data_IF_357736467573
#
_entry.id   IF_357736467573
#
_cell.length_a   1.000
_cell.length_b   1.000
_cell.length_c   1.000
_cell.angle_alpha   90.00
_cell.angle_beta   90.00
_cell.angle_gamma   90.00
#
_symmetry.space_group_name_H-M   'P 1'
#
loop_
_entity.id
_entity.type
_entity.pdbx_description
1 polymer ?
#
# COMPACT_ATOMS: atom_id res chain seq x y z
N UNK A 1 6.66 -23.98 2.81
CA UNK A 1 5.30 -22.78 3.66
C UNK A 1 5.05 -23.54 4.83
N UNK A 2 4.46 -22.73 6.01
CA UNK A 2 4.20 -23.54 7.23
C UNK A 2 3.11 -24.11 7.03
N UNK A 3 3.03 -25.50 7.87
CA UNK A 3 1.94 -26.69 7.48
C UNK A 3 0.40 -25.85 7.81
N UNK A 4 0.18 -24.93 8.57
CA UNK A 4 -0.98 -24.25 8.83
C UNK A 4 -1.30 -23.40 8.19
N UNK A 5 -0.84 -22.78 7.34
CA UNK A 5 -0.85 -21.49 6.25
C UNK A 5 -2.34 -21.57 6.31
N UNK A 6 -3.50 -22.47 5.87
CA UNK A 6 -4.69 -22.08 5.49
C UNK A 6 -5.16 -21.61 6.50
N UNK A 7 -5.23 -22.86 7.83
CA UNK A 7 -5.48 -22.88 9.13
C UNK A 7 -5.42 -21.40 9.86
N UNK A 8 -4.08 -20.60 9.32
CA UNK A 8 -3.97 -19.53 10.09
C UNK A 8 -4.85 -18.30 9.35
N UNK A 9 -4.94 -18.38 7.82
CA UNK A 9 -5.56 -17.81 6.81
C UNK A 9 -7.40 -17.81 7.73
N UNK A 10 -7.91 -19.01 7.60
CA UNK A 10 -9.36 -18.34 7.78
C UNK A 10 -9.15 -18.15 9.54
N UNK A 11 -8.84 -18.48 10.41
CA UNK A 11 -8.43 -17.66 11.80
C UNK A 11 -8.29 -15.91 11.53
N UNK A 12 -8.01 -15.60 10.70
CA UNK A 12 -7.65 -14.13 10.12
C UNK A 12 -8.42 -14.18 9.58
N UNK A 13 -9.14 -14.47 8.49
CA UNK A 13 -10.85 -14.12 8.19
C UNK A 13 -11.56 -13.86 8.96
N UNK A 14 -11.93 -15.04 9.54
CA UNK A 14 -13.07 -14.99 11.09
C UNK A 14 -12.41 -13.83 11.85
N UNK A 15 -11.35 -13.31 12.10
CA UNK A 15 -11.03 -12.42 13.17
C UNK A 15 -10.92 -11.12 12.43
N UNK A 16 -11.71 -11.15 11.39
CA UNK A 16 -12.15 -9.94 10.52
C UNK A 16 -10.91 -9.40 9.68
N UNK A 17 -10.11 -10.02 9.30
CA UNK A 17 -8.84 -9.22 8.46
C UNK A 17 -9.37 -8.84 7.22
N UNK A 18 -8.68 -7.55 7.01
CA UNK A 18 -9.08 -6.99 6.00
C UNK A 18 -8.25 -6.77 4.28
N UNK A 19 -7.18 -7.23 4.68
CA UNK A 19 -5.87 -6.96 3.81
C UNK A 19 -5.12 -8.19 4.45
N UNK A 20 -3.81 -8.93 3.51
CA UNK A 20 -2.50 -9.46 3.92
C UNK A 20 -1.47 -8.32 3.85
N UNK A 21 -0.72 -8.25 4.26
CA UNK A 21 0.48 -7.28 3.64
C UNK A 21 1.68 -8.90 3.90
N UNK A 22 2.78 -8.54 2.78
CA UNK A 22 3.62 -9.31 2.80
C UNK A 22 5.36 -8.49 2.36
N UNK A 23 6.22 -9.26 2.77
CA UNK A 23 7.60 -8.52 2.54
C UNK A 23 8.69 -9.83 1.92
N UNK A 24 7.94 -10.03 0.49
CA UNK A 24 8.49 -11.46 -0.20
C UNK A 24 9.83 -11.72 0.00
N UNK A 25 10.87 -10.18 -0.23
CA UNK A 25 12.18 -10.14 -0.37
C UNK A 25 12.62 -10.24 1.35
N UNK A 26 12.34 -10.35 2.14
CA UNK A 26 12.75 -9.96 3.52
C UNK A 26 12.50 -11.44 4.66
N UNK A 27 11.05 -11.80 3.90
CA UNK A 27 10.75 -13.10 4.23
C UNK A 27 10.60 -14.07 3.65
N UNK A 28 11.56 -13.92 2.77
CA UNK A 28 11.90 -15.54 1.41
C UNK A 28 10.70 -16.10 1.14
N UNK A 29 9.58 -15.43 0.61
CA UNK A 29 8.52 -15.75 0.08
C UNK A 29 8.64 -15.31 -1.66
N UNK A 30 8.46 -17.17 -2.09
CA UNK A 30 8.38 -16.84 -3.51
C UNK A 30 6.73 -16.68 -4.17
N UNK A 31 6.37 -15.59 -4.31
CA UNK A 31 4.73 -15.75 -4.33
C UNK A 31 4.49 -16.38 -5.64
N UNK A 32 5.16 -16.72 -6.68
CA UNK A 32 5.30 -17.27 -7.84
C UNK A 32 5.21 -18.75 -7.60
N UNK A 33 5.51 -19.29 -6.65
CA UNK A 33 5.87 -20.99 -6.13
C UNK A 33 4.59 -21.62 -6.28
N UNK A 34 4.00 -22.36 -7.45
CA UNK A 34 3.00 -23.20 -7.31
C UNK A 34 2.24 -23.80 -6.28
N UNK A 35 2.83 -24.07 -5.19
CA UNK A 35 2.07 -24.43 -3.62
C UNK A 35 1.63 -23.79 -3.30
N UNK A 36 2.21 -22.60 -3.60
CA UNK A 36 0.76 -21.40 -2.72
C UNK A 36 -0.42 -21.25 -3.40
N UNK A 37 -1.09 -21.49 -4.81
CA UNK A 37 -1.86 -21.79 -5.49
C UNK A 37 -3.41 -21.94 -4.63
N UNK A 38 -3.03 -22.87 -4.09
CA UNK A 38 -4.75 -23.07 -3.66
C UNK A 38 -4.80 -21.71 -1.90
N UNK A 39 -3.61 -21.46 -1.59
CA UNK A 39 -3.81 -19.96 -0.27
C UNK A 39 -4.17 -18.97 -1.31
N UNK A 40 -3.51 -18.45 -2.35
CA UNK A 40 -3.96 -17.54 -3.25
C UNK A 40 -5.28 -17.29 -3.83
N UNK A 41 -5.85 -18.82 -4.70
CA UNK A 41 -7.42 -18.99 -4.41
C UNK A 41 -8.44 -18.78 -3.49
N UNK A 42 -7.33 -19.41 -2.47
CA UNK A 42 -8.54 -18.99 -0.89
C UNK A 42 -8.65 -17.57 -0.52
N UNK A 43 -7.42 -16.88 -0.88
CA UNK A 43 -7.45 -15.04 -0.88
C UNK A 43 -8.40 -14.34 -1.58
N UNK A 44 -8.50 -14.91 -3.00
CA UNK A 44 -9.32 -14.20 -3.89
C UNK A 44 -10.69 -14.40 -3.80
N UNK A 45 -11.58 -15.92 -3.20
CA UNK A 45 -12.55 -16.11 -2.55
C UNK A 45 -12.89 -15.39 -1.85
N UNK A 46 -12.05 -15.16 -0.66
CA UNK A 46 -12.37 -14.37 0.33
C UNK A 46 -12.63 -12.38 0.28
N UNK A 47 -12.19 -12.31 -0.76
CA UNK A 47 -11.84 -11.31 -1.94
C UNK A 47 -10.94 -10.64 -0.15
N UNK A 48 -9.24 -10.90 -0.03
CA UNK A 48 -8.55 -10.54 0.94
C UNK A 48 -7.79 -10.11 0.29
N UNK A 49 -7.01 -8.85 0.13
CA UNK A 49 -6.58 -8.47 -1.06
C UNK A 49 -4.64 -8.17 -0.44
N UNK A 50 -3.62 -8.52 -1.45
CA UNK A 50 -2.55 -8.49 -1.07
C UNK A 50 -1.64 -7.16 -1.44
N UNK A 51 -1.35 -6.50 -0.15
CA UNK A 51 0.01 -5.70 -0.10
C UNK A 51 0.95 -6.24 -0.36
N UNK A 52 1.82 -6.25 -1.15
CA UNK A 52 3.58 -6.98 -1.36
C UNK A 52 4.32 -5.87 -1.71
N UNK A 53 5.40 -5.73 -0.81
CA UNK A 53 6.32 -5.18 -0.56
C UNK A 53 7.49 -5.38 -2.37
N UNK A 54 7.41 -4.01 -3.04
CA UNK A 54 8.23 -4.64 -4.03
C UNK A 54 9.16 -3.07 -4.40
N UNK A 55 10.30 -3.11 -5.15
CA UNK A 55 10.93 -2.47 -5.15
C UNK A 55 12.35 -2.43 -4.25
N UNK A 56 13.28 -1.47 -4.06
CA UNK A 56 14.21 -1.51 -2.78
C UNK A 56 13.94 -1.54 -1.59
N UNK A 57 14.87 -2.23 -0.75
CA UNK A 57 14.40 -2.28 0.77
C UNK A 57 15.38 -2.07 1.67
N UNK A 58 15.37 -1.02 1.95
CA UNK A 58 16.44 -0.94 2.83
C UNK A 58 16.38 -0.60 4.41
N UNK A 59 15.83 -0.62 5.20
CA UNK A 59 14.91 -1.03 6.25
C UNK A 59 15.22 -2.02 7.30
N UNK A 60 14.94 -3.23 6.10
CA UNK A 60 15.16 -4.60 6.78
C UNK A 60 15.96 -5.16 6.33
N UNK A 61 16.54 -6.32 6.73
CA UNK A 61 17.58 -7.68 6.03
C UNK A 61 16.50 -7.86 4.65
N UNK A 62 17.42 -7.80 3.74
CA UNK A 62 16.56 -8.84 2.26
C UNK A 62 17.85 -9.87 2.54
N UNK A 63 16.79 -11.10 2.02
CA UNK A 63 17.08 -12.34 2.16
C UNK A 63 16.83 -13.12 0.51
N UNK A 64 16.35 -12.31 -0.35
CA UNK A 64 16.19 -12.60 -1.58
C UNK A 64 15.76 -11.42 -2.43
N UNK A 65 17.01 -10.59 -2.88
CA UNK A 65 16.18 -9.71 -3.31
C UNK A 65 15.28 -9.48 -5.05
N UNK A 66 15.90 -10.86 -5.26
CA UNK A 66 14.86 -11.02 -6.55
C UNK A 66 13.14 -11.08 -6.44
N UNK A 67 12.74 -11.13 -5.28
CA UNK A 67 11.34 -11.16 -4.83
C UNK A 67 10.68 -9.70 -5.04
N UNK A 68 11.86 -9.11 -5.16
CA UNK A 68 11.44 -7.69 -5.02
C UNK A 68 10.88 -7.16 -6.19
N UNK A 69 11.45 -7.80 -7.52
CA UNK A 69 10.96 -7.87 -8.42
C UNK A 69 8.54 -8.13 -9.00
N UNK A 70 8.22 -7.19 -9.35
CA UNK A 70 6.63 -7.26 -9.27
C UNK A 70 6.21 -8.53 -9.95
N UNK A 71 7.52 -9.13 -11.01
CA UNK A 71 6.65 -10.29 -11.82
C UNK A 71 6.33 -11.90 -11.23
N UNK A 72 7.11 -11.36 -9.83
CA UNK A 72 7.02 -12.73 -8.75
C UNK A 72 5.49 -12.84 -8.34
N UNK A 73 4.98 -11.71 -8.35
CA UNK A 73 3.03 -11.63 -8.06
C UNK A 73 2.26 -12.05 -9.01
N UNK A 74 2.74 -12.70 -9.97
CA UNK A 74 1.53 -12.99 -11.35
C UNK A 74 0.57 -13.96 -11.49
N UNK A 75 1.48 -15.48 -10.11
CA UNK A 75 0.62 -16.07 -9.94
C UNK A 75 -0.97 -15.62 -8.92
N UNK A 76 -0.27 -15.04 -7.75
CA UNK A 76 -1.58 -14.38 -6.91
C UNK A 76 -2.66 -13.74 -7.76
N UNK A 77 -1.96 -12.76 -9.29
CA UNK A 77 -2.96 -12.57 -9.33
C UNK A 77 -3.75 -13.00 -10.59
N UNK A 78 -2.87 -14.10 -11.09
CA UNK A 78 -3.72 -15.23 -12.08
C UNK A 78 -5.11 -15.82 -11.19
N UNK A 79 -4.50 -15.94 -9.92
CA UNK A 79 -5.47 -16.57 -9.18
C UNK A 79 -6.76 -15.69 -8.80
N UNK A 80 -6.48 -14.51 -9.05
CA UNK A 80 -7.56 -13.63 -9.00
C UNK A 80 -7.67 -12.41 -7.91
N UNK A 81 -6.73 -12.59 -6.86
CA UNK A 81 -6.39 -11.29 -5.71
C UNK A 81 -5.91 -10.42 -6.58
N UNK A 82 -6.86 -9.69 -5.39
CA UNK A 82 -6.23 -8.09 -5.88
C UNK A 82 -5.63 -7.61 -4.90
N UNK A 83 -4.18 -7.54 -6.20
CA UNK A 83 -2.94 -7.20 -5.01
C UNK A 83 -2.15 -5.63 -5.21
N UNK A 84 -1.38 -4.95 -4.50
CA UNK A 84 -1.05 -3.87 -4.47
C UNK A 84 0.32 -4.15 -4.16
N UNK A 85 0.61 -3.42 -5.08
CA UNK A 85 2.50 -3.93 -5.07
C UNK A 85 3.03 -2.42 -4.61
N UNK A 86 3.77 -2.14 -3.28
CA UNK A 86 4.26 -1.52 -2.21
C UNK A 86 5.39 -0.28 -2.96
N UNK A 87 5.55 0.94 -2.72
CA UNK A 87 5.70 1.37 -3.13
C UNK A 87 6.46 1.78 -5.14
N UNK A 88 5.14 1.04 -5.78
CA UNK A 88 5.22 1.51 -6.79
C UNK A 88 6.13 0.47 -7.30
N UNK A 89 7.05 -0.76 -6.86
CA UNK A 89 8.04 -1.19 -7.47
C UNK A 89 9.06 0.07 -7.62
N UNK A 90 9.60 0.83 -7.20
CA UNK A 90 10.45 2.04 -7.21
C UNK A 90 11.38 1.74 -6.31
N UNK A 91 12.72 2.01 -6.64
CA UNK A 91 14.27 2.26 -6.11
C UNK A 91 14.08 2.96 -4.73
N UNK A 92 14.83 2.42 -3.84
CA UNK A 92 15.05 2.99 -2.09
C UNK A 92 16.25 3.75 -2.62
N UNK A 93 17.15 3.30 -3.82
CA UNK A 93 18.32 4.13 -3.92
C UNK A 93 18.81 4.39 -5.19
N UNK A 94 20.12 4.57 -4.93
CA UNK A 94 20.66 5.15 -6.99
C UNK A 94 20.84 3.71 -7.13
N UNK A 95 21.42 2.55 -6.57
CA UNK A 95 21.57 1.25 -7.24
C UNK A 95 20.81 0.16 -7.30
N UNK A 96 19.62 0.74 -6.53
CA UNK A 96 18.57 -0.20 -6.57
C UNK A 96 18.05 -0.42 -8.01
N UNK A 97 17.70 -1.76 -8.67
CA UNK A 97 16.79 -1.53 -9.83
C UNK A 97 15.36 -1.33 -9.39
N UNK A 98 15.78 -0.22 -10.75
CA UNK A 98 13.94 0.16 -10.29
C UNK A 98 12.86 -0.69 -11.52
N UNK A 99 12.05 -1.42 -10.71
CA UNK A 99 11.16 -2.12 -11.59
C UNK A 99 9.57 -1.90 -12.24
N UNK A 100 9.46 -0.26 -11.76
CA UNK A 100 8.12 0.29 -12.33
C UNK A 100 8.11 0.25 -13.73
N UNK A 101 8.83 -0.09 -14.93
CA UNK A 101 8.62 -0.35 -15.86
C UNK A 101 7.70 -1.82 -16.29
N UNK A 102 8.30 -2.58 -15.06
CA UNK A 102 7.70 -3.85 -15.25
C UNK A 102 6.50 -4.03 -14.43
N UNK A 103 5.89 -3.04 -13.34
CA UNK A 103 4.59 -2.81 -12.76
C UNK A 103 3.61 -2.72 -14.05
N UNK A 104 4.05 -1.65 -14.48
CA UNK A 104 3.27 -0.43 -15.59
C UNK A 104 2.97 -2.08 -16.51
N UNK A 105 3.96 -2.79 -17.32
CA UNK A 105 3.34 -3.62 -18.04
C UNK A 105 2.71 -4.84 -17.48
N UNK A 106 2.88 -5.32 -16.21
CA UNK A 106 1.53 -6.14 -15.62
C UNK A 106 0.50 -5.45 -15.48
N UNK A 107 0.58 -4.17 -14.96
CA UNK A 107 -0.61 -3.80 -14.66
C UNK A 107 -1.74 -3.31 -16.42
N UNK A 108 -1.09 -3.25 -17.28
CA UNK A 108 -1.89 -3.47 -18.64
C UNK A 108 -2.70 -4.73 -18.95
N UNK A 109 -1.82 -6.07 -18.12
CA UNK A 109 -2.28 -7.33 -18.48
C UNK A 109 -3.33 -7.90 -17.25
N UNK A 110 -3.12 -7.30 -15.91
CA UNK A 110 -3.93 -7.78 -14.84
C UNK A 110 -4.72 -6.31 -14.08
N UNK A 111 -5.84 -6.57 -14.49
CA UNK A 111 -6.98 -5.82 -14.19
C UNK A 111 -7.36 -5.25 -12.59
N UNK A 112 -6.73 -5.88 -11.85
CA UNK A 112 -6.46 -6.79 -10.20
C UNK A 112 -5.04 -6.10 -10.09
N UNK A 113 -4.26 -5.78 -10.44
CA UNK A 113 -3.10 -4.98 -9.98
C UNK A 113 -3.08 -3.48 -9.77
N UNK A 114 -2.67 -3.39 -8.72
CA UNK A 114 -2.83 -1.55 -7.95
C UNK A 114 -1.07 -1.55 -7.69
N UNK A 115 -1.01 0.06 -7.36
CA UNK A 115 0.17 0.06 -6.81
C UNK A 115 0.40 1.46 -5.50
N UNK A 116 1.15 1.46 -4.57
CA UNK A 116 1.20 2.64 -3.55
C UNK A 116 1.85 3.50 -3.72
N UNK A 117 1.49 4.83 -3.19
CA UNK A 117 2.69 6.18 -3.33
C UNK A 117 3.42 5.78 -2.00
N UNK A 118 3.63 4.93 -1.41
CA UNK A 118 4.22 4.60 0.52
C UNK A 118 5.33 5.20 0.04
N UNK A 119 5.89 5.94 1.22
CA UNK A 119 7.63 6.53 0.80
C UNK A 119 7.69 7.41 -0.40
N UNK A 120 6.85 7.46 -1.25
CA UNK A 120 7.14 8.88 -2.02
C UNK A 120 7.76 10.10 -1.75
N UNK A 121 7.61 10.64 -0.25
CA UNK A 121 7.89 12.00 0.29
C UNK A 121 9.45 11.48 1.02
N UNK A 122 10.35 9.99 0.57
CA UNK A 122 11.55 9.83 1.09
C UNK A 122 12.48 9.67 0.20
N UNK A 123 13.25 9.76 0.78
CA UNK A 123 14.77 9.77 -0.32
C UNK A 123 14.62 9.23 -1.95
N UNK A 124 14.66 9.56 -2.86
CA UNK A 124 15.14 8.82 -4.30
C UNK A 124 13.29 8.36 -4.64
N UNK A 125 12.79 7.56 -3.42
CA UNK A 125 11.59 6.92 -3.91
C UNK A 125 10.58 7.60 -4.74
N UNK A 126 10.35 8.87 -4.69
CA UNK A 126 9.46 9.64 -5.30
C UNK A 126 9.67 9.27 -6.69
N UNK A 127 10.71 8.90 -7.38
CA UNK A 127 11.26 9.29 -9.08
C UNK A 127 10.21 9.23 -10.12
N UNK A 128 9.54 8.14 -9.26
CA UNK A 128 8.16 7.69 -10.12
C UNK A 128 6.76 8.87 -10.49
N UNK A 129 7.05 9.53 -9.69
CA UNK A 129 5.80 10.48 -9.08
C UNK A 129 4.83 11.17 -10.42
N UNK A 130 5.70 11.47 -11.65
CA UNK A 130 5.31 12.20 -12.75
C UNK A 130 4.63 10.88 -13.75
N UNK A 131 5.06 9.55 -13.45
CA UNK A 131 3.98 8.64 -14.61
C UNK A 131 3.18 7.79 -13.84
N UNK A 132 3.42 8.15 -11.91
CA UNK A 132 1.97 7.97 -11.28
C UNK A 132 0.92 8.83 -11.35
N UNK A 133 0.99 9.56 -12.13
CA UNK A 133 0.18 10.28 -12.41
C UNK A 133 -0.71 10.65 -13.44
N UNK A 134 -0.04 9.78 -14.39
CA UNK A 134 -0.83 9.69 -15.76
C UNK A 134 -1.69 8.27 -16.12
N UNK A 135 -2.60 8.10 -17.03
CA UNK A 135 -3.33 6.94 -17.04
C UNK A 135 -2.58 6.16 -17.82
N UNK A 136 -2.33 4.64 -17.42
CA UNK A 136 -3.30 4.19 -16.35
C UNK A 136 -3.25 3.54 -15.36
N UNK A 137 -1.78 4.28 -14.58
CA UNK A 137 -1.87 4.23 -13.33
C UNK A 137 -2.01 4.80 -12.27
N UNK A 138 -2.53 6.21 -12.86
CA UNK A 138 -3.31 6.93 -11.73
C UNK A 138 -4.46 6.68 -11.33
N UNK A 139 -4.96 5.60 -11.65
CA UNK A 139 -6.49 5.54 -11.61
C UNK A 139 -6.35 3.70 -10.65
N UNK A 140 -5.08 3.38 -10.34
CA UNK A 140 -5.07 2.50 -9.69
C UNK A 140 -3.60 2.30 -8.83
N UNK A 141 -3.95 3.61 -8.42
CA UNK A 141 -2.72 4.20 -7.72
C UNK A 141 -3.20 4.94 -6.02
N UNK A 142 -2.84 3.91 -4.81
CA UNK A 142 -3.88 4.51 -3.59
C UNK A 142 -2.33 5.44 -2.69
N UNK A 143 -3.32 5.84 -1.53
CA UNK A 143 -2.19 6.51 -1.05
C UNK A 143 -2.08 5.56 0.03
N UNK A 144 -0.73 5.51 0.34
CA UNK A 144 -0.06 4.97 1.68
C UNK A 144 1.35 5.73 2.24
N UNK A 145 1.13 6.31 3.61
CA UNK A 145 2.12 7.22 4.15
C UNK A 145 3.53 6.67 4.48
N UNK A 146 3.39 4.99 4.71
CA UNK A 146 4.62 4.59 5.27
C UNK A 146 5.25 4.81 6.43
N UNK A 147 4.20 5.31 7.21
CA UNK A 147 4.78 5.65 8.93
C UNK A 147 5.75 4.57 9.43
N UNK A 148 6.22 4.57 9.98
CA UNK A 148 6.76 5.84 10.54
C UNK A 148 8.51 6.48 9.66
N UNK A 149 8.25 6.17 8.25
CA UNK A 149 9.36 6.65 7.62
C UNK A 149 9.37 8.07 7.43
N UNK A 150 10.00 8.52 7.22
CA UNK A 150 10.76 10.31 7.51
C UNK A 150 10.00 10.74 6.09
N UNK A 151 9.04 11.78 6.46
CA UNK A 151 8.19 12.64 5.03
C UNK A 151 9.57 13.76 4.94
N UNK A 152 9.94 13.92 4.10
CA UNK A 152 11.06 14.90 3.41
C UNK A 152 10.18 15.99 2.12
N UNK A 153 9.94 16.81 2.11
CA UNK A 153 9.45 17.64 1.17
C UNK A 153 10.84 18.08 0.33
N UNK A 154 12.05 18.04 0.87
CA UNK A 154 12.94 18.81 -0.11
C UNK A 154 13.43 17.78 -1.68
N UNK A 155 13.21 16.84 -1.31
CA UNK A 155 13.64 15.97 -2.65
C UNK A 155 12.15 16.16 -4.07
N UNK A 156 10.77 15.53 -3.35
CA UNK A 156 9.83 16.67 -4.34
C UNK A 156 10.00 17.71 -4.93
N UNK A 157 10.50 18.96 -3.95
CA UNK A 157 11.04 19.86 -4.45
C UNK A 157 11.78 20.58 -5.11
N UNK A 158 12.84 19.23 -4.80
CA UNK A 158 14.34 19.84 -6.02
C UNK A 158 13.79 18.48 -8.06
N UNK A 159 13.15 17.69 -7.34
CA UNK A 159 12.74 17.53 -8.65
C UNK A 159 11.50 17.79 -9.21
N UNK A 160 11.00 19.36 -9.01
CA UNK A 160 9.76 19.71 -9.68
C UNK A 160 8.84 19.64 -9.51
N UNK A 161 8.30 18.64 -8.26
CA UNK A 161 7.14 18.05 -7.90
C UNK A 161 6.46 18.67 -7.45
N UNK A 162 6.65 19.14 -6.24
CA UNK A 162 6.32 20.28 -5.99
C UNK A 162 6.78 21.88 -5.99
N UNK A 163 6.12 23.17 -5.62
CA UNK A 163 6.31 24.43 -5.63
C UNK A 163 7.08 24.62 -4.50
N UNK A 164 7.78 25.66 -4.39
CA UNK A 164 8.93 25.81 -3.30
C UNK A 164 7.92 26.44 -2.57
N UNK A 165 6.57 27.10 -2.81
CA UNK A 165 6.03 27.63 -1.84
C UNK A 165 5.22 26.54 -1.03
N UNK A 166 4.65 25.52 -2.00
CA UNK A 166 4.18 24.38 -0.85
C UNK A 166 4.97 23.06 -0.23
N UNK A 167 6.28 23.78 -0.74
CA UNK A 167 7.58 22.88 0.60
C UNK A 167 7.77 23.81 1.68
N UNK A 168 8.13 25.05 1.40
CA UNK A 168 8.19 25.56 2.80
C UNK A 168 6.87 25.51 3.48
N UNK A 169 5.62 25.66 3.15
CA UNK A 169 4.58 25.81 3.99
C UNK A 169 4.23 24.24 4.64
N UNK A 170 4.31 22.91 4.10
CA UNK A 170 4.17 21.45 4.72
C UNK A 170 5.19 21.33 5.17
N UNK A 171 6.78 21.83 5.34
CA UNK A 171 7.80 21.10 5.85
C UNK A 171 7.56 21.44 7.42
N UNK A 172 6.80 22.59 7.91
CA UNK A 172 6.50 22.99 9.05
C UNK A 172 5.63 22.38 9.58
N UNK A 173 4.29 21.44 8.81
CA UNK A 173 3.63 20.29 9.64
C UNK A 173 3.80 19.46 10.57
N UNK A 174 3.64 19.60 11.87
CA UNK A 174 4.06 18.43 12.70
C UNK A 174 3.61 17.14 12.53
N UNK A 175 2.23 16.99 12.07
CA UNK A 175 1.80 15.74 11.84
C UNK A 175 2.08 15.34 10.92
N UNK A 176 3.17 14.05 10.61
CA UNK A 176 3.96 13.90 9.47
C UNK A 176 3.08 12.77 8.53
N UNK A 177 1.88 12.48 9.20
CA UNK A 177 0.62 11.47 8.03
C UNK A 177 -0.33 12.87 7.35
N UNK A 178 -0.35 13.88 8.18
CA UNK A 178 -0.93 15.25 7.15
C UNK A 178 0.19 15.68 6.61
N UNK A 179 1.64 16.15 6.91
CA UNK A 179 2.29 16.52 5.69
C UNK A 179 2.50 15.53 4.73
N UNK A 180 2.38 14.16 5.04
CA UNK A 180 2.82 13.49 3.34
C UNK A 180 1.41 13.37 2.35
N UNK A 181 0.28 13.51 3.39
CA UNK A 181 -1.03 13.37 2.52
C UNK A 181 -0.97 14.96 1.34
N UNK A 182 -0.67 15.98 2.22
CA UNK A 182 -0.33 17.68 1.74
C UNK A 182 0.63 17.82 0.73
N UNK A 183 1.98 17.17 0.86
CA UNK A 183 3.14 17.00 -0.02
C UNK A 183 2.48 16.22 -1.41
N UNK A 184 1.77 14.92 -1.14
CA UNK A 184 1.18 14.32 -2.34
C UNK A 184 -0.08 15.16 -2.83
N UNK A 185 -0.99 15.77 -2.32
CA UNK A 185 -1.49 16.72 -3.00
C UNK A 185 -1.12 17.49 -4.21
N UNK A 186 0.16 18.29 -3.34
CA UNK A 186 0.69 19.33 -4.17
C UNK A 186 1.30 18.72 -5.42
N UNK A 187 1.76 17.39 -5.37
CA UNK A 187 1.99 16.91 -6.56
C UNK A 187 1.02 16.62 -7.67
N UNK A 188 0.00 16.94 -7.51
CA UNK A 188 -1.05 16.52 -8.30
C UNK A 188 -2.09 15.49 -7.80
N UNK A 189 -2.02 14.09 -6.62
CA UNK A 189 -2.34 13.35 -6.72
C UNK A 189 -4.15 13.52 -6.45
N UNK A 190 -4.74 13.18 -7.21
CA UNK A 190 -6.53 12.94 -7.05
C UNK A 190 -7.04 12.88 -5.51
N UNK A 191 -8.59 13.17 -5.68
CA UNK A 191 -8.84 12.81 -4.09
C UNK A 191 -9.00 11.38 -3.87
N UNK A 192 -9.06 10.15 -5.24
CA UNK A 192 -9.66 9.38 -5.35
C UNK A 192 -8.38 8.45 -4.77
N UNK A 193 -6.77 8.84 -5.04
CA UNK A 193 -6.10 8.08 -4.55
C UNK A 193 -6.10 7.85 -3.18
N UNK A 194 -6.63 8.98 -2.49
CA UNK A 194 -6.83 9.08 -0.96
C UNK A 194 -8.15 8.08 -0.33
N UNK A 195 -8.91 8.11 -0.86
CA UNK A 195 -10.08 7.15 -0.99
C UNK A 195 -9.88 5.70 -1.44
N UNK A 196 -8.93 5.57 -2.43
CA UNK A 196 -9.47 4.49 -3.42
C UNK A 196 -9.37 3.10 -2.63
N UNK A 197 -8.34 2.87 -1.73
CA UNK A 197 -8.36 1.39 -0.89
C UNK A 197 -9.27 1.08 0.42
N UNK A 198 -10.42 2.59 0.34
CA UNK A 198 -11.26 1.67 0.89
C UNK A 198 -12.33 0.76 -0.22
N UNK A 199 -12.30 0.68 -1.17
CA UNK A 199 -12.88 -0.54 -2.22
C UNK A 199 -11.94 -1.33 -2.62
N UNK A 200 -10.89 -1.41 -2.01
CA UNK A 200 -9.85 -2.41 -2.21
C UNK A 200 -10.30 -3.55 -0.84
N UNK A 201 -10.37 -2.79 0.69
CA UNK A 201 -10.37 -3.84 1.61
C UNK A 201 -11.65 -4.60 1.84
N UNK A 202 -11.02 -6.25 2.25
CA UNK A 202 -12.17 -6.98 2.14
C UNK A 202 -13.17 -6.53 3.23
N UNK A 203 -14.85 -6.52 2.73
CA UNK A 203 -15.39 -6.02 3.13
C UNK A 203 -15.90 -7.28 4.64
N UNK A 204 -16.13 -6.59 6.01
CA UNK A 204 -16.16 -7.17 7.01
C UNK A 204 -17.80 -6.82 7.44
N UNK A 205 -18.14 -7.68 8.53
CA UNK A 205 -19.91 -7.31 8.67
C UNK A 205 -19.48 -6.23 9.69
N UNK A 206 -18.61 -6.10 10.69
CA UNK A 206 -18.50 -5.14 11.57
C UNK A 206 -18.29 -3.51 10.85
N UNK A 207 -17.88 -3.56 9.68
CA UNK A 207 -17.95 -2.04 8.95
C UNK A 207 -19.41 -1.46 8.69
N UNK A 208 -20.20 -2.55 8.58
CA UNK A 208 -21.91 -2.19 8.16
C UNK A 208 -22.83 -1.88 9.17
N UNK A 209 -22.25 -1.90 10.18
CA UNK A 209 -23.11 -1.60 11.49
C UNK A 209 -22.97 0.52 11.62
N UNK A 210 -24.31 0.89 11.92
CA UNK A 210 -23.79 2.11 11.97
C UNK A 210 -23.67 2.38 13.36
N UNK A 211 -22.86 3.47 13.80
CA UNK A 211 -21.97 3.58 15.03
C UNK A 211 -23.71 3.76 16.68
N UNK A 212 -23.65 2.62 17.19
CA UNK A 212 -24.30 2.92 18.18
C UNK A 212 -24.17 4.19 18.53
N UNK A 213 -25.13 5.00 18.89
CA UNK A 213 -25.19 6.19 19.47
C UNK A 213 -25.64 5.68 21.44
N UNK A 214 -24.08 6.10 21.98
CA UNK A 214 -24.53 5.98 23.54
C UNK A 214 -25.45 7.10 23.61
N UNK A 215 -26.41 6.61 23.98
CA UNK A 215 -27.38 7.07 25.12
C UNK A 215 -26.68 7.21 26.53
N UNK A 216 -26.17 8.94 26.49
CA UNK A 216 -25.94 9.14 27.45
C UNK A 216 -26.73 8.92 29.36
N UNK A 217 -26.73 8.57 29.86
CA UNK A 217 -27.13 7.90 31.55
C UNK A 217 -28.03 9.55 31.76
N UNK A 218 -29.22 9.26 31.90
CA UNK A 218 -29.68 11.12 32.47
C UNK A 218 -29.47 11.06 33.69
N UNK A 219 -28.46 11.97 34.28
CA UNK A 219 -28.17 12.02 35.46
C UNK A 219 -30.09 12.48 36.68
N UNK A 220 -29.76 11.59 37.58
CA UNK A 220 -31.04 11.88 38.31
C UNK A 220 -30.37 12.32 39.82
N UNK A 221 -31.14 13.27 40.07
CA UNK A 221 -30.84 13.97 41.36
C UNK A 221 -30.58 13.52 42.72
N UNK A 222 -29.33 13.37 43.51
CA UNK A 222 -29.88 13.28 45.05
C UNK A 222 -29.12 14.62 45.38
N UNK A 223 -29.76 14.76 46.13
CA UNK A 223 -30.08 16.04 47.57
C UNK A 223 -29.12 15.70 48.19
N UNK A 224 -27.96 17.01 49.26
CA UNK A 224 -27.58 17.33 50.43
C UNK A 224 -27.42 19.03 50.34
#
# INVERSE_FOLDING_TARGET
ARPDAIDELERCLVAGAVMMKCLPNCQNIDCSDRRFTKFWERMAEAKLPLLAHTGGEHTLQVVRAEFSDPTYLELPLQCGVTVIAAHAANKSGLVDTNYFPKLVALMERYPNLYADNSAFNANFRGSVTPQCLRAPVAERIVHGSDYPVPVLGFFPWLQGQVSWKDYRRYQREPNVIERDYQLKRAMGFNDETFTRINRLLRPTPAVLAPPRSKAAPAVSAVVA
#
